data_IF_179448797265
#
_entry.id   IF_179448797265
#
_cell.length_a   1.000
_cell.length_b   1.000
_cell.length_c   1.000
_cell.angle_alpha   90.00
_cell.angle_beta   90.00
_cell.angle_gamma   90.00
#
_symmetry.space_group_name_H-M   'P 1'
#
loop_
_entity.id
_entity.type
_entity.pdbx_description
1 polymer ?
#
# COMPACT_ATOMS: atom_id res chain seq x y z
N UNK A 1 12.41 5.61 -8.57
CA UNK A 1 10.87 5.49 -8.13
C UNK A 1 10.80 4.27 -7.58
N UNK A 2 10.11 3.33 -6.25
CA UNK A 2 9.54 2.33 -5.83
C UNK A 2 8.61 2.11 -6.35
N UNK A 3 8.20 0.97 -6.31
CA UNK A 3 6.80 0.53 -6.16
C UNK A 3 5.94 0.86 -5.36
N UNK A 4 6.53 0.92 -4.41
CA UNK A 4 5.53 1.18 -3.29
C UNK A 4 5.38 1.85 -2.55
N UNK A 5 5.18 3.34 -1.98
CA UNK A 5 5.41 3.42 -0.40
C UNK A 5 4.41 3.61 0.36
N UNK A 6 4.58 2.86 1.28
CA UNK A 6 3.68 2.93 2.75
C UNK A 6 3.70 3.85 3.74
N UNK A 7 2.49 5.08 3.59
CA UNK A 7 2.47 5.65 4.19
C UNK A 7 2.05 5.38 5.83
N UNK A 8 3.09 5.85 6.97
CA UNK A 8 2.20 5.12 8.42
C UNK A 8 2.28 6.67 9.24
N UNK A 9 2.56 7.66 9.12
CA UNK A 9 2.87 8.96 9.55
C UNK A 9 1.58 9.75 9.16
N UNK A 10 0.80 10.39 10.08
CA UNK A 10 -0.12 11.10 9.80
C UNK A 10 0.40 12.35 9.26
N UNK A 11 1.56 12.79 9.55
CA UNK A 11 1.95 14.33 8.49
C UNK A 11 2.58 13.99 7.18
N UNK A 12 2.62 12.56 6.99
CA UNK A 12 3.07 12.36 5.30
C UNK A 12 1.94 11.91 4.69
N UNK A 13 0.70 11.60 5.21
CA UNK A 13 -0.71 11.53 4.49
C UNK A 13 -1.48 12.76 4.57
N UNK A 14 -1.36 13.64 5.73
CA UNK A 14 -1.55 14.81 5.65
C UNK A 14 -0.98 16.00 4.54
N UNK A 15 0.19 15.59 4.25
CA UNK A 15 0.63 16.04 3.20
C UNK A 15 0.62 15.49 1.80
N UNK A 16 0.16 14.49 1.74
CA UNK A 16 -0.36 13.93 0.25
C UNK A 16 -1.65 14.50 0.17
N UNK A 17 -2.58 14.40 1.01
CA UNK A 17 -4.26 14.50 0.97
C UNK A 17 -4.37 15.89 1.11
N UNK A 18 -3.70 16.77 -0.34
CA UNK A 18 -4.52 17.90 -0.37
C UNK A 18 -4.53 17.64 -2.01
N UNK A 19 -5.77 17.77 -2.48
CA UNK A 19 -6.03 17.57 -4.18
C UNK A 19 -4.86 18.27 -5.09
N UNK A 20 -4.19 19.49 -5.01
CA UNK A 20 -3.56 19.93 -5.87
C UNK A 20 -2.04 19.04 -5.58
N UNK A 21 -1.59 19.13 -4.21
CA UNK A 21 -0.38 17.88 -4.16
C UNK A 21 -0.54 16.49 -4.94
N UNK A 22 -2.13 16.03 -4.78
CA UNK A 22 -1.82 14.66 -5.63
C UNK A 22 -1.98 15.07 -7.14
N UNK A 23 -2.45 15.84 -7.52
CA UNK A 23 -2.25 16.42 -8.84
C UNK A 23 -0.97 16.85 -9.55
N UNK A 24 -0.19 17.42 -8.44
CA UNK A 24 0.94 17.74 -8.48
C UNK A 24 1.97 16.58 -9.13
N UNK A 25 1.92 15.27 -7.72
CA UNK A 25 2.40 14.09 -7.71
C UNK A 25 2.37 13.46 -8.94
N UNK A 26 1.12 13.17 -9.28
CA UNK A 26 0.78 12.46 -10.55
C UNK A 26 1.76 13.16 -12.02
N UNK A 27 1.81 14.40 -11.65
CA UNK A 27 2.97 15.06 -12.44
C UNK A 27 4.13 14.44 -12.71
N UNK A 28 4.21 13.81 -11.67
CA UNK A 28 5.91 13.50 -11.40
C UNK A 28 6.01 11.92 -11.69
N UNK A 29 5.35 11.05 -11.92
CA UNK A 29 5.26 10.16 -12.35
C UNK A 29 6.91 9.77 -13.22
N UNK A 30 6.57 10.92 -14.21
CA UNK A 30 8.71 10.83 -14.80
C UNK A 30 8.85 12.26 -14.01
N UNK A 31 10.45 12.05 -13.94
CA UNK A 31 11.22 13.44 -14.18
C UNK A 31 10.52 14.53 -14.71
N UNK A 32 10.56 15.48 -13.94
CA UNK A 32 9.94 17.02 -14.71
C UNK A 32 10.84 17.87 -13.51
N UNK A 33 10.86 19.35 -14.07
CA UNK A 33 10.44 20.67 -13.46
C UNK A 33 9.40 20.76 -13.28
N UNK A 34 9.55 21.87 -11.70
CA UNK A 34 8.69 22.76 -11.03
C UNK A 34 7.79 23.41 -12.51
N UNK A 35 8.43 24.00 -13.61
CA UNK A 35 8.13 25.11 -14.73
C UNK A 35 6.92 24.06 -15.75
N UNK A 36 7.31 22.70 -15.95
CA UNK A 36 6.79 21.58 -16.78
C UNK A 36 5.13 21.05 -16.10
N UNK A 37 5.74 20.94 -15.02
CA UNK A 37 4.32 20.65 -14.18
C UNK A 37 3.32 21.65 -14.57
N UNK A 38 3.89 22.77 -13.53
CA UNK A 38 2.90 24.14 -14.33
C UNK A 38 2.27 24.65 -15.23
N UNK A 39 3.29 23.86 -16.32
CA UNK A 39 2.59 24.36 -17.99
C UNK A 39 1.16 22.99 -17.93
N UNK A 40 1.42 22.05 -17.65
CA UNK A 40 0.75 20.80 -17.50
C UNK A 40 -0.85 21.25 -17.06
N UNK A 41 -0.64 21.89 -15.85
CA UNK A 41 -1.55 22.00 -14.85
C UNK A 41 -2.45 23.06 -14.91
N UNK A 42 -2.05 24.37 -15.78
CA UNK A 42 -2.64 25.37 -16.09
C UNK A 42 -2.24 26.45 -14.44
N UNK A 43 -1.39 26.28 -13.95
CA UNK A 43 -0.40 26.98 -12.64
C UNK A 43 0.30 27.59 -13.30
N UNK A 44 1.18 28.44 -11.96
CA UNK A 44 2.48 29.59 -11.59
C UNK A 44 3.55 28.31 -11.43
N UNK A 45 4.53 28.00 -12.20
CA UNK A 45 5.64 27.84 -11.57
C UNK A 45 5.83 28.03 -9.75
N UNK A 46 5.50 28.99 -9.13
CA UNK A 46 5.94 29.39 -7.92
C UNK A 46 5.00 28.91 -7.22
N UNK A 47 3.90 28.41 -7.27
CA UNK A 47 2.87 27.86 -6.86
C UNK A 47 3.04 25.85 -7.18
N UNK A 48 3.40 25.67 -8.37
CA UNK A 48 3.68 23.97 -8.46
C UNK A 48 5.17 24.02 -6.98
N UNK A 49 5.77 24.81 -7.37
CA UNK A 49 7.16 24.90 -6.28
C UNK A 49 7.09 24.50 -5.11
N UNK A 50 6.03 25.45 -4.29
CA UNK A 50 5.69 25.70 -3.17
C UNK A 50 4.86 23.83 -2.57
N UNK A 51 3.97 23.27 -3.84
CA UNK A 51 3.72 21.88 -3.77
C UNK A 51 4.89 20.75 -3.74
N UNK A 52 5.82 21.24 -4.75
CA UNK A 52 6.88 20.07 -4.55
C UNK A 52 7.71 19.98 -3.35
N UNK A 53 7.83 21.29 -2.96
CA UNK A 53 8.63 21.60 -1.84
C UNK A 53 8.47 20.91 -0.70
N UNK A 54 6.98 21.02 -0.37
CA UNK A 54 6.50 20.19 1.19
C UNK A 54 6.12 18.65 0.36
N UNK A 55 6.05 18.22 -0.80
CA UNK A 55 6.07 16.62 -1.00
C UNK A 55 7.14 16.12 -1.33
N UNK A 56 8.90 16.44 -1.30
CA UNK A 56 9.96 16.78 -0.96
C UNK A 56 10.25 16.64 0.86
N UNK A 57 9.89 17.42 1.25
CA UNK A 57 9.75 17.13 2.73
C UNK A 57 9.34 16.32 3.81
N UNK A 58 7.98 15.74 2.81
CA UNK A 58 7.63 14.69 3.23
C UNK A 58 8.39 13.16 2.84
N UNK A 59 9.34 13.29 1.75
CA UNK A 59 9.82 12.21 1.18
C UNK A 59 8.69 11.34 0.30
N UNK A 60 7.62 12.46 -0.61
CA UNK A 60 6.76 11.73 -1.04
C UNK A 60 7.57 11.97 -2.89
N UNK A 61 8.46 13.06 -2.99
CA UNK A 61 9.31 13.09 -4.05
C UNK A 61 10.51 13.28 -3.78
N UNK A 62 11.03 12.90 -4.57
CA UNK A 62 12.47 13.48 -4.84
C UNK A 62 13.18 13.81 -6.02
N UNK A 63 14.09 15.06 -5.45
CA UNK A 63 15.08 15.66 -6.42
C UNK A 63 16.07 14.71 -7.42
N UNK A 64 16.02 14.33 -8.25
CA UNK A 64 16.60 13.28 -9.04
C UNK A 64 17.70 13.68 -9.83
N UNK A 65 17.60 15.33 -10.68
CA UNK A 65 18.97 16.38 -11.19
C UNK A 65 18.58 17.20 -11.21
N UNK A 66 19.24 18.36 -11.34
CA UNK A 66 19.46 19.63 -11.42
C UNK A 66 19.84 19.89 -13.17
N UNK A 67 19.81 20.98 -14.01
CA UNK A 67 19.81 21.36 -14.88
C UNK A 67 19.80 23.10 -14.96
N UNK A 68 20.48 23.64 -15.82
CA UNK A 68 20.83 25.21 -15.93
C UNK A 68 20.44 25.31 -17.14
N UNK A 69 19.31 26.34 -16.93
CA UNK A 69 18.68 27.45 -17.69
C UNK A 69 18.53 28.98 -18.33
N UNK A 70 19.36 29.55 -18.92
CA UNK A 70 20.05 30.61 -19.13
C UNK A 70 20.75 31.32 -17.46
N UNK A 71 20.94 30.74 -17.19
CA UNK A 71 21.78 30.95 -15.97
C UNK A 71 21.10 30.46 -14.38
N UNK A 72 19.96 30.01 -14.38
CA UNK A 72 19.32 29.52 -13.28
C UNK A 72 19.50 28.12 -13.48
N UNK A 73 19.28 27.49 -12.18
CA UNK A 73 19.84 26.20 -11.89
C UNK A 73 17.84 25.99 -11.37
N UNK A 74 17.28 25.10 -12.42
CA UNK A 74 16.28 24.17 -12.29
C UNK A 74 16.13 22.61 -11.87
N UNK A 75 15.37 22.47 -10.70
CA UNK A 75 15.46 20.93 -9.87
C UNK A 75 14.68 20.34 -10.82
N UNK A 76 14.88 19.19 -11.20
CA UNK A 76 14.26 17.98 -11.75
C UNK A 76 13.26 16.94 -10.62
N UNK A 77 12.29 16.79 -10.22
CA UNK A 77 11.80 16.36 -9.62
C UNK A 77 11.07 14.76 -10.22
N UNK A 78 10.98 13.72 -9.07
CA UNK A 78 9.97 12.83 -9.78
C UNK A 78 9.26 12.48 -8.27
N UNK A 79 8.05 11.36 -8.43
CA UNK A 79 7.59 11.25 -7.52
C UNK A 79 8.62 9.99 -6.85
N UNK A 80 8.58 9.67 -5.18
CA UNK A 80 9.44 8.74 -5.01
C UNK A 80 8.74 6.86 -5.23
N UNK A 81 7.65 7.06 -5.51
CA UNK A 81 6.97 5.75 -5.65
C UNK A 81 6.18 5.89 -6.84
N UNK A 82 5.58 4.54 -7.60
CA UNK A 82 4.65 4.36 -8.14
C UNK A 82 2.89 4.39 -7.69
N UNK A 83 2.98 3.93 -6.47
CA UNK A 83 2.05 3.71 -6.01
C UNK A 83 1.89 3.89 -3.91
N UNK A 84 1.15 4.29 -3.42
CA UNK A 84 1.29 5.37 -2.57
C UNK A 84 -0.02 4.28 -1.66
N UNK A 85 0.36 3.86 -0.75
CA UNK A 85 -0.70 3.05 0.70
C UNK A 85 -1.14 3.87 1.73
N UNK A 86 -1.86 4.00 2.29
CA UNK A 86 -1.88 4.44 3.22
C UNK A 86 -2.47 3.39 4.43
N UNK A 87 -1.40 3.31 5.24
CA UNK A 87 -1.77 2.61 6.45
C UNK A 87 -3.04 2.47 7.08
N UNK A 88 -3.86 1.70 7.91
CA UNK A 88 -4.80 1.66 9.19
C UNK A 88 -4.79 2.59 9.87
N UNK A 89 -3.50 1.97 10.75
CA UNK A 89 -2.32 2.64 11.38
C UNK A 89 -2.75 4.13 11.48
N UNK A 90 -2.93 5.00 10.23
CA UNK A 90 -2.71 6.58 10.49
C UNK A 90 -3.96 6.82 11.82
N UNK A 91 -4.84 6.12 11.66
CA UNK A 91 -6.05 6.47 12.47
C UNK A 91 -6.69 5.79 13.64
N UNK A 92 -6.14 4.53 12.80
CA UNK A 92 -5.61 3.34 14.70
C UNK A 92 -7.09 2.99 14.90
N UNK A 93 -6.94 2.10 15.80
CA UNK A 93 -8.57 1.71 16.59
C UNK A 93 -9.40 2.85 16.79
N UNK A 94 -10.53 2.68 17.11
CA UNK A 94 -11.26 3.40 17.83
C UNK A 94 -12.43 2.82 18.22
N UNK A 95 -12.36 3.23 19.65
CA UNK A 95 -13.17 1.63 20.54
C UNK A 95 -12.79 0.44 21.10
N UNK A 96 -13.72 -0.24 21.67
CA UNK A 96 -13.39 -1.41 22.69
C UNK A 96 -13.62 -2.62 21.71
N UNK A 97 -12.83 -3.46 21.22
CA UNK A 97 -12.63 -4.97 20.80
C UNK A 97 -13.98 -5.69 21.41
N UNK A 98 -15.26 -6.03 20.57
CA UNK A 98 -16.37 -6.63 21.32
C UNK A 98 -15.56 -8.42 21.35
N UNK A 99 -15.92 -9.01 22.18
CA UNK A 99 -15.46 -10.59 22.08
C UNK A 99 -16.28 -11.20 20.75
N UNK A 100 -17.69 -10.93 20.04
CA UNK A 100 -18.10 -11.59 18.90
C UNK A 100 -16.91 -11.35 17.68
N UNK A 101 -15.68 -10.22 17.94
CA UNK A 101 -15.09 -9.62 17.14
C UNK A 101 -13.74 -10.75 16.67
N UNK A 102 -13.78 -11.63 17.46
CA UNK A 102 -12.44 -12.70 17.28
C UNK A 102 -13.03 -13.75 16.46
N UNK A 103 -14.22 -13.78 15.97
CA UNK A 103 -15.06 -14.45 14.55
C UNK A 103 -15.21 -13.79 13.89
N UNK A 104 -15.12 -12.31 13.66
CA UNK A 104 -15.46 -11.66 12.68
C UNK A 104 -14.71 -10.88 11.62
N UNK A 105 -15.45 -10.46 10.89
CA UNK A 105 -14.64 -9.32 9.54
C UNK A 105 -13.92 -8.37 10.36
N UNK A 106 -13.54 -8.34 11.38
CA UNK A 106 -12.70 -7.16 12.11
C UNK A 106 -11.17 -8.21 12.23
N UNK A 107 -11.49 -9.37 12.49
CA UNK A 107 -10.55 -10.41 12.64
C UNK A 107 -9.74 -10.35 11.29
N UNK A 108 -10.55 -10.89 10.34
CA UNK A 108 -9.98 -9.99 8.85
C UNK A 108 -9.75 -8.88 8.43
N UNK A 109 -9.94 -7.92 8.72
CA UNK A 109 -9.50 -6.59 8.97
C UNK A 109 -7.78 -6.51 9.24
N UNK A 110 -7.58 -7.39 10.78
CA UNK A 110 -6.59 -6.67 11.20
C UNK A 110 -5.32 -7.86 10.31
N UNK A 111 -5.77 -8.88 10.35
CA UNK A 111 -5.10 -9.83 9.29
C UNK A 111 -4.94 -9.26 7.64
N UNK A 112 -5.69 -8.29 7.53
CA UNK A 112 -4.81 -7.96 6.05
C UNK A 112 -3.85 -6.80 6.45
N UNK A 113 -4.43 -6.20 7.35
CA UNK A 113 -3.39 -4.91 7.58
C UNK A 113 -1.90 -5.33 7.98
N UNK A 114 -1.98 -6.77 8.43
CA UNK A 114 -0.72 -7.18 9.30
C UNK A 114 0.23 -7.48 8.04
N UNK A 115 -0.54 -8.25 6.68
CA UNK A 115 -0.36 -8.74 5.58
C UNK A 115 0.37 -7.38 4.53
N UNK A 116 -0.26 -6.40 4.91
CA UNK A 116 0.11 -5.11 4.53
C UNK A 116 1.34 -4.54 4.60
N UNK A 117 1.36 -4.73 6.16
CA UNK A 117 2.66 -4.01 6.96
C UNK A 117 3.97 -4.86 6.66
N UNK A 118 3.73 -6.46 6.69
CA UNK A 118 5.09 -7.42 6.38
C UNK A 118 5.38 -7.08 4.75
N UNK A 119 4.37 -7.01 4.06
CA UNK A 119 4.80 -6.97 2.88
C UNK A 119 5.47 -5.51 2.33
N UNK A 120 5.02 -4.46 3.12
CA UNK A 120 5.70 -2.86 3.11
C UNK A 120 7.11 -2.96 3.71
N UNK A 121 7.73 -3.61 5.09
CA UNK A 121 8.96 -4.09 5.14
C UNK A 121 9.78 -4.73 4.18
N UNK A 122 9.57 -6.00 4.20
CA UNK A 122 10.32 -6.80 2.62
C UNK A 122 11.20 -5.65 2.27
N UNK A 123 12.31 -6.10 2.52
CA UNK A 123 13.43 -5.89 2.03
C UNK A 123 13.16 -5.53 -0.09
N UNK A 124 13.47 -4.79 -0.56
CA UNK A 124 13.10 -4.61 -2.23
C UNK A 124 14.98 -4.32 -2.88
N UNK A 125 15.68 -4.72 -1.99
CA UNK A 125 16.61 -5.17 -2.70
C UNK A 125 17.44 -6.00 -2.88
N UNK A 126 16.75 -6.92 -2.29
CA UNK A 126 16.73 -8.66 -2.20
C UNK A 126 15.92 -9.32 -3.45
N UNK A 127 17.47 -9.67 -4.46
CA UNK A 127 17.83 -10.32 -5.84
C UNK A 127 16.61 -11.38 -5.72
N UNK A 128 15.53 -11.97 -4.91
CA UNK A 128 14.76 -12.58 -5.14
C UNK A 128 13.75 -12.59 -3.58
N UNK A 129 12.40 -12.63 -4.16
CA UNK A 129 11.49 -12.46 -3.70
C UNK A 129 10.03 -13.55 -3.22
N UNK A 130 10.34 -14.90 -3.46
CA UNK A 130 9.57 -15.66 -4.13
C UNK A 130 8.20 -15.52 -3.41
N UNK A 131 6.91 -15.42 -4.36
CA UNK A 131 5.77 -14.91 -3.68
C UNK A 131 4.43 -15.32 -4.88
N UNK A 132 4.07 -15.96 -4.01
CA UNK A 132 2.64 -16.91 -4.49
C UNK A 132 1.24 -16.01 -4.21
N UNK A 133 0.25 -15.35 -4.56
CA UNK A 133 -1.09 -15.09 -4.71
C UNK A 133 -2.12 -15.89 -5.14
N UNK A 134 -2.95 -16.46 -4.42
CA UNK A 134 -4.47 -17.43 -4.80
C UNK A 134 -5.31 -16.47 -4.75
N UNK A 135 -6.43 -16.37 -5.71
CA UNK A 135 -7.65 -15.53 -5.44
C UNK A 135 -8.84 -16.49 -6.26
N UNK A 136 -9.95 -16.67 -5.59
CA UNK A 136 -11.14 -17.60 -6.29
C UNK A 136 -12.12 -17.77 -5.61
N UNK A 137 -12.85 -17.78 -6.21
CA UNK A 137 -14.40 -17.89 -5.94
C UNK A 137 -15.52 -19.37 -5.52
N UNK A 138 -15.42 -19.42 -4.25
CA UNK A 138 -16.41 -20.93 -4.26
C UNK A 138 -17.59 -20.92 -4.03
N UNK A 139 -18.77 -21.59 -4.57
CA UNK A 139 -19.94 -21.46 -4.31
C UNK A 139 -20.02 -23.11 -3.38
N UNK A 140 -20.57 -22.72 -2.05
CA UNK A 140 -20.96 -23.55 -0.79
C UNK A 140 -22.12 -23.63 -0.44
N UNK A 141 -23.15 -24.94 -0.52
CA UNK A 141 -24.48 -24.90 0.27
C UNK A 141 -24.76 -24.79 1.14
N UNK A 142 -25.42 -24.57 2.05
CA UNK A 142 -26.12 -23.65 3.14
C UNK A 142 -25.65 -25.27 4.44
N UNK A 143 -25.73 -26.14 3.83
CA UNK A 143 -25.65 -27.42 4.57
C UNK A 143 -24.33 -27.95 4.56
N UNK A 144 -23.63 -27.73 3.75
CA UNK A 144 -22.18 -27.87 3.61
C UNK A 144 -21.49 -27.17 4.16
N UNK A 145 -21.35 -26.06 4.63
CA UNK A 145 -20.93 -24.45 5.10
C UNK A 145 -19.40 -24.62 6.07
N UNK A 146 -20.42 -26.06 7.35
CA UNK A 146 -19.58 -26.00 8.35
C UNK A 146 -18.54 -27.11 7.95
N UNK A 147 -18.53 -28.18 6.66
CA UNK A 147 -17.88 -29.21 6.57
C UNK A 147 -16.71 -28.70 5.82
N UNK A 148 -16.98 -28.05 4.87
CA UNK A 148 -15.97 -26.83 3.86
C UNK A 148 -14.98 -26.08 4.66
N UNK A 149 -15.77 -25.57 5.56
CA UNK A 149 -15.11 -24.81 6.78
C UNK A 149 -13.73 -25.13 7.61
N UNK A 150 -14.27 -26.72 8.06
CA UNK A 150 -13.38 -27.51 8.65
C UNK A 150 -12.21 -27.84 8.09
N UNK A 151 -13.09 -28.98 6.68
CA UNK A 151 -11.98 -29.15 5.46
C UNK A 151 -10.71 -28.29 5.22
N UNK A 152 -11.32 -27.12 5.24
CA UNK A 152 -9.91 -25.94 4.72
C UNK A 152 -8.69 -25.93 5.88
N UNK A 153 -9.42 -26.12 6.78
CA UNK A 153 -8.67 -25.51 8.02
C UNK A 153 -8.03 -26.61 8.37
N UNK A 154 -8.20 -27.91 8.20
CA UNK A 154 -7.70 -29.29 7.84
C UNK A 154 -6.23 -29.17 7.06
N UNK A 155 -6.96 -28.79 6.15
CA UNK A 155 -5.92 -29.25 5.05
C UNK A 155 -4.71 -27.74 5.36
N UNK A 156 -5.38 -26.22 5.96
CA UNK A 156 -3.95 -25.32 6.53
C UNK A 156 -3.50 -25.83 7.47
N UNK A 157 -3.81 -26.37 8.81
CA UNK A 157 -3.23 -27.15 9.44
C UNK A 157 -2.12 -27.77 9.25
N UNK A 158 -2.70 -29.07 8.21
CA UNK A 158 -1.55 -30.18 7.72
C UNK A 158 -0.26 -29.41 7.17
N UNK A 159 -0.64 -28.31 6.11
CA UNK A 159 0.55 -27.65 5.64
C UNK A 159 1.39 -26.96 6.38
N UNK A 160 0.99 -26.24 7.41
CA UNK A 160 1.97 -25.65 8.66
C UNK A 160 2.21 -26.91 9.07
N UNK A 161 1.91 -27.87 9.35
CA UNK A 161 2.82 -29.40 10.36
C UNK A 161 3.86 -29.48 9.33
N UNK A 162 3.50 -29.90 8.13
CA UNK A 162 4.68 -30.22 7.17
C UNK A 162 5.91 -29.31 6.93
N UNK A 163 5.67 -28.04 6.89
CA UNK A 163 6.69 -27.20 6.59
C UNK A 163 7.17 -25.90 7.68
N UNK A 164 6.40 -25.93 8.52
CA UNK A 164 6.20 -24.83 10.08
C UNK A 164 7.86 -25.15 10.77
N UNK A 165 8.70 -25.95 10.25
CA UNK A 165 10.11 -26.34 10.73
C UNK A 165 10.74 -24.17 10.86
N UNK A 166 12.00 -24.52 11.22
CA UNK A 166 13.38 -23.04 11.76
C UNK A 166 13.92 -23.68 10.38
N UNK A 167 14.11 -24.37 9.53
CA UNK A 167 14.80 -24.76 8.12
C UNK A 167 14.40 -24.14 7.22
N UNK A 168 15.59 -23.17 5.84
CA UNK A 168 14.66 -22.91 5.02
C UNK A 168 14.50 -21.65 5.19
N UNK A 169 13.32 -20.98 3.76
CA UNK A 169 13.29 -19.55 3.57
C UNK A 169 11.55 -19.58 4.99
N UNK A 170 11.51 -18.23 4.99
CA UNK A 170 10.52 -18.35 6.18
C UNK A 170 9.41 -17.61 5.07
N UNK A 171 8.32 -18.45 4.99
CA UNK A 171 6.92 -17.85 4.42
C UNK A 171 5.61 -17.61 5.41
N UNK A 172 5.37 -16.02 5.14
CA UNK A 172 4.10 -16.10 6.02
C UNK A 172 2.96 -16.39 4.82
N UNK A 173 1.44 -17.07 5.73
CA UNK A 173 0.84 -17.66 4.90
C UNK A 173 -0.57 -16.99 5.55
N UNK A 174 -1.49 -15.78 4.93
CA UNK A 174 -2.38 -15.72 5.88
C UNK A 174 -4.02 -15.87 4.59
N UNK A 175 -4.54 -16.61 5.31
CA UNK A 175 -6.19 -17.38 3.99
C UNK A 175 -7.45 -16.26 4.91
N UNK A 176 -7.56 -15.51 3.96
CA UNK A 176 -9.02 -14.96 4.08
C UNK A 176 -9.94 -15.58 3.76
N UNK A 177 -11.18 -15.79 4.28
CA UNK A 177 -12.61 -16.81 3.58
C UNK A 177 -13.94 -15.94 4.62
N UNK A 178 -14.62 -15.19 3.78
CA UNK A 178 -15.43 -14.00 3.50
C UNK A 178 -16.88 -14.27 2.88
N UNK A 179 -17.72 -13.74 3.24
CA UNK A 179 -19.14 -13.85 2.56
C UNK A 179 -19.03 -12.92 1.48
N UNK A 180 -19.30 -13.55 -0.03
CA UNK A 180 -18.92 -12.34 -1.04
C UNK A 180 -20.35 -11.62 -0.98
N UNK A 181 -20.49 -10.11 -0.81
CA UNK A 181 -21.36 -9.08 -0.80
C UNK A 181 -21.97 -9.31 -2.37
N UNK A 182 -23.52 -9.27 -2.47
CA UNK A 182 -24.57 -9.09 -3.80
C UNK A 182 -23.90 -7.44 -4.11
N UNK A 183 -23.44 -7.82 -5.35
CA UNK A 183 -23.79 -6.59 -5.94
C UNK A 183 -24.61 -6.24 -6.32
N UNK A 184 -25.11 -4.64 -5.31
CA UNK A 184 -26.28 -3.76 -5.71
C UNK A 184 -25.94 -3.24 -6.87
N UNK A 185 -26.93 -3.74 -7.88
CA UNK A 185 -27.10 -3.03 -8.62
C UNK A 185 -28.28 -1.71 -8.34
#
# INVERSE_FOLDING_TARGET
>A
MRDVLYLEQIEQAEVLLKPQRVEVLRQLAEPRTCTEVAARLDQTPQRVYYHVKQLVAAGLVELVNERKVRGITEGIYQAAARSYWLSPRLVGRIGLRRARDELSLGYLLDLMEEVQADIAALDRAAPELPSIGVSGEIRVPAEQRQQFLHDLQTALQDLFTRYGGSEGDAFKLAVACYPKGNDHE
#
